data_IF_486945527075
#
_entry.id   IF_486945527075
#
_cell.length_a   1.000
_cell.length_b   1.000
_cell.length_c   1.000
_cell.angle_alpha   90.00
_cell.angle_beta   90.00
_cell.angle_gamma   90.00
#
_symmetry.space_group_name_H-M   'P 1'
#
loop_
_entity.id
_entity.type
_entity.pdbx_description
1 polymer ?
#
# COMPACT_ATOMS: atom_id res chain seq x y z
N UNK A 1 -6.14 8.28 -16.51
CA UNK A 1 -6.89 8.77 -18.16
C UNK A 1 -5.29 9.05 -18.52
N UNK A 2 -5.22 9.82 -20.03
CA UNK A 2 -4.13 10.37 -20.35
C UNK A 2 -4.39 11.24 -20.18
N UNK A 3 -3.07 12.29 -19.33
CA UNK A 3 -3.06 13.47 -19.34
C UNK A 3 -2.35 14.67 -19.89
N UNK A 4 -3.26 14.88 -21.53
CA UNK A 4 -3.49 15.90 -22.12
C UNK A 4 -4.82 16.99 -21.63
N UNK A 5 -4.27 18.10 -21.56
CA UNK A 5 -5.22 19.01 -20.93
C UNK A 5 -6.28 18.92 -21.77
N UNK A 6 -6.51 18.85 -22.54
CA UNK A 6 -7.89 19.07 -23.58
C UNK A 6 -8.90 18.01 -22.97
N UNK A 7 -8.25 16.70 -22.65
CA UNK A 7 -8.99 15.75 -21.76
C UNK A 7 -10.13 15.87 -20.66
N UNK A 8 -9.10 16.73 -20.11
CA UNK A 8 -9.04 17.40 -18.38
C UNK A 8 -10.32 17.92 -18.48
N UNK A 9 -10.26 18.99 -19.48
CA UNK A 9 -11.52 20.04 -19.64
C UNK A 9 -12.98 19.00 -19.63
N UNK A 10 -12.87 18.40 -20.75
CA UNK A 10 -13.56 17.36 -21.27
C UNK A 10 -14.18 16.67 -20.28
N UNK A 11 -13.25 15.81 -19.15
CA UNK A 11 -13.84 14.98 -18.02
C UNK A 11 -14.37 15.89 -17.23
N UNK A 12 -14.07 17.31 -16.77
CA UNK A 12 -14.62 18.06 -15.69
C UNK A 12 -15.78 18.36 -15.82
N UNK A 13 -16.06 18.87 -17.55
CA UNK A 13 -17.53 19.87 -17.85
C UNK A 13 -18.70 18.41 -18.59
N UNK A 14 -18.05 17.51 -19.37
CA UNK A 14 -18.99 16.37 -19.95
C UNK A 14 -19.35 15.57 -19.49
N UNK A 15 -18.44 14.80 -18.62
CA UNK A 15 -18.42 13.30 -18.06
C UNK A 15 -18.28 13.10 -16.67
N UNK A 16 -18.54 14.51 -15.38
CA UNK A 16 -17.98 14.83 -14.65
C UNK A 16 -18.70 13.88 -13.66
N UNK A 17 -20.19 13.60 -13.76
CA UNK A 17 -20.86 12.80 -12.97
C UNK A 17 -20.94 11.16 -13.52
N UNK A 18 -20.41 11.11 -14.66
CA UNK A 18 -20.04 9.69 -14.85
C UNK A 18 -18.79 9.36 -14.03
N UNK A 19 -18.11 9.94 -14.36
CA UNK A 19 -16.33 9.99 -13.82
C UNK A 19 -15.82 9.66 -11.91
N UNK A 20 -16.68 10.75 -11.51
CA UNK A 20 -16.48 11.13 -10.07
C UNK A 20 -17.77 10.37 -9.40
N UNK A 21 -18.43 9.83 -9.51
CA UNK A 21 -19.95 8.87 -9.18
C UNK A 21 -19.35 8.02 -8.89
N UNK A 22 -19.56 7.42 -7.62
CA UNK A 22 -19.07 6.08 -6.54
C UNK A 22 -17.84 6.10 -6.79
N UNK A 23 -17.07 6.89 -6.43
CA UNK A 23 -15.47 6.82 -6.38
C UNK A 23 -15.36 6.56 -5.39
N UNK A 24 -14.21 5.75 -4.74
CA UNK A 24 -13.67 5.41 -3.69
C UNK A 24 -12.85 6.06 -3.21
N UNK A 25 -11.89 6.01 -4.03
CA UNK A 25 -10.64 6.99 -4.04
C UNK A 25 -9.92 7.73 -5.38
N UNK A 26 -10.02 8.93 -5.14
CA UNK A 26 -9.01 9.39 -6.20
C UNK A 26 -7.22 9.69 -5.93
N UNK A 27 -6.99 9.06 -6.82
CA UNK A 27 -5.35 9.23 -6.60
C UNK A 27 -4.99 10.18 -7.63
N UNK A 28 -4.37 11.66 -7.26
CA UNK A 28 -3.85 12.77 -8.10
C UNK A 28 -2.73 12.31 -8.03
N UNK A 29 -1.88 13.06 -9.54
CA UNK A 29 -0.32 13.02 -9.33
C UNK A 29 -0.11 14.17 -10.34
N UNK A 30 0.90 15.27 -9.12
CA UNK A 30 1.50 16.20 -9.29
C UNK A 30 3.02 15.84 -9.99
N UNK A 31 3.86 16.60 -11.25
CA UNK A 31 5.06 16.23 -11.92
C UNK A 31 5.53 17.44 -11.19
N UNK A 32 6.45 16.92 -10.07
CA UNK A 32 7.17 18.24 -9.71
C UNK A 32 8.03 19.10 -10.82
N UNK A 33 8.71 18.73 -11.59
CA UNK A 33 9.58 18.95 -12.41
C UNK A 33 8.16 20.29 -13.29
N UNK A 34 6.98 20.29 -13.15
CA UNK A 34 5.77 21.36 -13.70
C UNK A 34 5.74 22.58 -12.77
N UNK A 35 5.73 23.38 -13.49
CA UNK A 35 5.99 25.35 -12.86
C UNK A 35 4.18 25.62 -13.38
N UNK A 36 3.66 24.55 -14.32
CA UNK A 36 2.37 24.75 -14.41
C UNK A 36 1.08 25.30 -13.37
N UNK A 37 0.72 26.51 -13.51
CA UNK A 37 -0.72 26.49 -12.44
C UNK A 37 -1.89 25.51 -12.76
N UNK A 38 -2.07 25.53 -14.24
CA UNK A 38 -3.22 24.59 -15.04
C UNK A 38 -3.68 23.22 -14.02
N UNK A 39 -1.96 22.43 -13.26
CA UNK A 39 -2.37 21.11 -12.52
C UNK A 39 -3.12 21.85 -11.13
N UNK A 40 -3.11 22.92 -10.61
CA UNK A 40 -3.71 23.19 -10.02
C UNK A 40 -5.30 23.47 -9.86
N UNK A 41 -5.48 24.40 -11.24
CA UNK A 41 -6.59 24.68 -11.37
C UNK A 41 -7.52 22.95 -11.82
N UNK A 42 -6.87 22.47 -12.81
CA UNK A 42 -7.15 21.01 -12.64
C UNK A 42 -7.91 20.12 -11.67
N UNK A 43 -6.94 20.32 -10.28
CA UNK A 43 -7.24 19.63 -9.19
C UNK A 43 -8.60 20.32 -8.25
N UNK A 44 -8.31 21.68 -8.42
CA UNK A 44 -9.40 22.23 -7.73
C UNK A 44 -10.83 21.89 -8.14
N UNK A 45 -11.10 20.98 -9.59
CA UNK A 45 -12.12 20.40 -10.68
C UNK A 45 -12.68 19.78 -10.30
N UNK A 46 -11.60 18.77 -10.05
CA UNK A 46 -11.92 17.38 -9.39
C UNK A 46 -12.63 17.44 -7.92
N UNK A 47 -11.74 18.29 -7.26
CA UNK A 47 -12.29 18.68 -5.76
C UNK A 47 -13.47 18.94 -5.67
N UNK A 48 -13.82 19.62 -6.57
CA UNK A 48 -15.77 20.38 -6.57
C UNK A 48 -16.11 19.23 -7.11
N UNK A 49 -15.94 18.33 -7.87
CA UNK A 49 -16.62 17.14 -8.84
C UNK A 49 -16.51 16.08 -7.80
N UNK A 50 -15.18 15.90 -7.05
CA UNK A 50 -15.22 14.74 -5.88
C UNK A 50 -16.72 15.20 -4.78
N UNK A 51 -16.31 16.64 -3.94
CA UNK A 51 -17.86 17.37 -3.20
C UNK A 51 -19.08 16.56 -2.93
N UNK A 52 -19.28 16.44 -4.77
CA UNK A 52 -20.36 16.50 -5.39
C UNK A 52 -21.37 15.14 -5.58
N UNK A 53 -20.10 14.39 -6.03
CA UNK A 53 -20.45 12.98 -6.59
C UNK A 53 -20.42 11.79 -5.84
N UNK A 54 -19.07 12.10 -4.95
CA UNK A 54 -18.68 10.88 -3.95
C UNK A 54 -17.78 11.80 -2.72
N UNK A 55 -18.29 12.46 -2.01
CA UNK A 55 -18.22 12.74 -0.83
C UNK A 55 -16.96 12.32 -0.14
N UNK A 56 -16.97 11.09 0.30
CA UNK A 56 -16.80 9.92 0.82
C UNK A 56 -15.40 9.50 0.48
N UNK A 57 -15.10 9.93 -0.70
CA UNK A 57 -13.81 9.35 -1.29
C UNK A 57 -12.70 9.83 -0.61
N UNK A 58 -11.71 8.59 -0.38
CA UNK A 58 -10.29 9.46 0.16
C UNK A 58 -9.49 9.47 -1.19
N UNK A 59 -9.12 11.19 -1.24
CA UNK A 59 -8.32 11.47 -1.74
C UNK A 59 -6.50 11.22 -1.11
N UNK A 60 -5.44 10.46 -2.59
CA UNK A 60 -4.28 10.42 -2.57
C UNK A 60 -3.56 11.19 -3.72
N UNK A 61 -2.71 12.15 -3.03
CA UNK A 61 -1.89 12.86 -3.85
C UNK A 61 -0.28 12.61 -3.91
N UNK A 62 0.01 11.94 -5.35
CA UNK A 62 1.25 11.85 -5.87
C UNK A 62 2.28 12.92 -6.19
N UNK A 63 3.17 13.36 -5.29
CA UNK A 63 4.36 14.55 -5.80
C UNK A 63 5.00 13.40 -6.77
N UNK A 64 5.51 13.46 -8.18
CA UNK A 64 5.81 12.32 -9.09
C UNK A 64 6.90 12.78 -9.18
N UNK A 65 7.83 12.08 -10.20
CA UNK A 65 9.56 12.30 -11.00
C UNK A 65 10.10 12.88 -9.82
N UNK A 66 9.76 12.80 -8.31
CA UNK A 66 10.92 13.41 -6.99
C UNK A 66 12.06 13.39 -7.60
N UNK A 67 12.81 12.40 -8.21
CA UNK A 67 13.92 11.80 -8.54
C UNK A 67 14.82 13.35 -9.33
N UNK A 68 14.47 13.95 -9.96
CA UNK A 68 14.47 14.90 -10.66
C UNK A 68 14.73 16.35 -10.03
N UNK A 69 14.41 16.52 -8.66
CA UNK A 69 14.76 17.20 -8.30
C UNK A 69 16.39 17.68 -6.95
N UNK A 70 16.71 18.38 -7.24
CA UNK A 70 17.89 18.64 -7.16
C UNK A 70 18.44 18.55 -5.44
N UNK A 71 17.41 18.86 -5.18
CA UNK A 71 17.31 19.29 -3.49
C UNK A 71 16.26 18.26 -2.43
N UNK A 72 16.45 18.77 -1.12
CA UNK A 72 15.61 17.72 -0.51
C UNK A 72 13.74 18.11 -0.84
N UNK A 73 12.96 16.88 -1.67
CA UNK A 73 11.86 17.07 -1.70
C UNK A 73 11.15 17.24 -0.87
N UNK A 74 11.07 16.93 0.15
CA UNK A 74 10.02 17.39 2.14
C UNK A 74 10.16 18.85 2.06
N UNK A 75 11.71 19.69 2.06
CA UNK A 75 11.76 20.92 2.08
C UNK A 75 11.22 21.37 0.60
N UNK A 76 11.39 21.12 -0.93
CA UNK A 76 10.84 22.02 -1.81
C UNK A 76 9.38 22.01 -2.57
N UNK A 77 8.70 20.84 -1.25
CA UNK A 77 7.12 20.51 -1.64
C UNK A 77 6.47 20.94 -0.20
N UNK A 78 6.39 21.67 0.80
CA UNK A 78 6.13 21.70 1.88
C UNK A 78 5.05 22.79 1.68
N UNK A 79 5.26 23.97 1.19
CA UNK A 79 4.29 24.65 0.71
C UNK A 79 3.28 24.58 -0.28
N UNK A 80 3.41 24.24 -1.05
CA UNK A 80 2.49 22.98 -2.28
C UNK A 80 1.84 21.83 -1.45
N UNK A 81 2.15 21.00 -0.39
CA UNK A 81 1.74 20.36 0.43
C UNK A 81 0.16 21.03 1.28
N UNK A 82 0.86 22.22 1.79
CA UNK A 82 0.30 23.11 3.02
C UNK A 82 -0.87 23.83 2.22
N UNK A 83 -0.66 24.14 0.84
CA UNK A 83 -1.46 24.40 0.28
C UNK A 83 -2.89 23.41 -0.59
N UNK A 84 -2.52 22.21 -0.78
CA UNK A 84 -3.45 21.65 -0.87
C UNK A 84 -3.98 20.67 -0.14
N UNK A 85 -3.25 20.48 1.22
CA UNK A 85 -4.25 20.18 2.60
C UNK A 85 -5.29 21.50 3.17
N UNK A 86 -5.04 23.00 2.83
CA UNK A 86 -6.24 23.92 2.78
C UNK A 86 -7.42 23.82 1.84
N UNK A 87 -7.20 23.11 0.73
CA UNK A 87 -7.78 23.27 -0.39
C UNK A 87 -8.64 22.02 -0.38
N UNK A 88 -8.37 20.73 0.27
CA UNK A 88 -8.34 19.46 -0.19
C UNK A 88 -9.18 18.90 1.16
N UNK A 89 -8.61 19.54 2.26
CA UNK A 89 -9.20 18.77 3.49
C UNK A 89 -10.77 18.72 3.72
N UNK A 90 -11.39 17.49 4.45
CA UNK A 90 -11.32 16.82 4.86
C UNK A 90 -10.77 15.33 4.08
N UNK A 91 -10.98 15.84 2.70
CA UNK A 91 -11.15 14.42 1.92
C UNK A 91 -9.55 13.87 1.30
N UNK A 92 -8.59 14.92 1.50
CA UNK A 92 -7.26 14.53 1.62
C UNK A 92 -6.78 13.58 2.36
N UNK A 93 -6.40 12.41 2.08
CA UNK A 93 -6.12 11.53 2.99
C UNK A 93 -4.43 11.49 3.06
N UNK A 94 -3.72 11.25 2.13
CA UNK A 94 -2.42 11.44 2.30
C UNK A 94 -1.34 11.88 1.34
N UNK A 95 -0.54 12.86 0.81
CA UNK A 95 0.41 13.00 -0.01
C UNK A 95 1.56 12.20 0.16
N UNK A 96 2.26 11.58 -0.80
CA UNK A 96 3.32 10.95 -1.04
C UNK A 96 4.46 11.58 -2.46
N UNK A 97 5.52 11.15 -1.79
CA UNK A 97 6.87 11.67 -2.71
C UNK A 97 7.11 10.98 -3.72
N UNK A 98 7.37 10.40 -4.89
CA UNK A 98 7.16 9.38 -5.06
C UNK A 98 8.31 9.56 -6.85
N UNK A 99 8.47 8.05 -7.08
CA UNK A 99 9.70 8.06 -8.10
C UNK A 99 9.61 6.49 -8.87
N UNK A 100 9.74 6.37 -10.05
CA UNK A 100 9.63 5.20 -10.27
C UNK A 100 11.38 4.31 -10.39
N UNK A 101 11.91 5.69 -9.87
CA UNK A 101 13.37 4.90 -9.43
C UNK A 101 13.92 4.42 -8.05
N UNK A 102 12.92 4.35 -7.46
CA UNK A 102 13.34 3.76 -5.79
C UNK A 102 11.76 2.92 -5.51
N UNK A 103 12.16 2.90 -3.91
CA UNK A 103 10.62 2.12 -3.52
C UNK A 103 10.00 3.04 -2.94
N UNK A 104 9.46 4.30 -2.92
CA UNK A 104 8.93 4.99 -2.69
C UNK A 104 7.48 5.19 -3.35
N UNK A 105 7.12 4.51 -4.70
CA UNK A 105 6.08 4.11 -5.33
C UNK A 105 5.54 3.02 -4.91
N UNK A 106 6.00 2.20 -4.23
CA UNK A 106 5.26 1.08 -3.60
C UNK A 106 4.71 1.15 -2.70
N UNK A 107 5.44 2.21 -1.12
CA UNK A 107 5.16 3.60 -0.12
C UNK A 107 3.75 3.38 -0.57
N UNK A 108 3.77 4.09 -1.72
CA UNK A 108 2.55 5.03 -1.89
C UNK A 108 1.19 4.21 -2.22
N UNK A 109 1.84 3.16 -3.21
CA UNK A 109 0.50 2.36 -3.43
C UNK A 109 0.05 1.20 -2.54
N UNK A 110 1.05 1.20 -1.41
CA UNK A 110 0.62 -0.02 -0.46
C UNK A 110 -0.09 0.79 0.84
N UNK A 111 0.34 2.32 0.84
CA UNK A 111 -0.86 3.35 1.78
C UNK A 111 -2.44 3.48 0.81
N UNK A 112 -2.47 3.63 -0.25
CA UNK A 112 -3.58 3.59 -1.31
C UNK A 112 -4.28 2.20 -1.11
N UNK A 113 -3.59 1.27 -1.26
CA UNK A 113 -4.25 -0.29 -1.00
C UNK A 113 -4.86 -0.76 -0.14
N UNK A 114 -4.39 -0.61 1.02
CA UNK A 114 -4.46 -0.77 2.33
C UNK A 114 -5.76 0.01 3.21
N UNK A 115 -5.58 0.98 3.11
CA UNK A 115 -7.26 2.13 2.60
C UNK A 115 -8.38 1.48 2.45
N UNK A 116 -7.98 0.50 1.48
CA UNK A 116 -9.54 -0.25 0.69
C UNK A 116 -9.68 -1.66 1.24
N UNK A 117 -8.77 -1.70 2.13
CA UNK A 117 -8.95 -3.11 2.88
C UNK A 117 -9.85 -3.29 3.88
N UNK A 118 -10.93 -4.03 4.17
CA UNK A 118 -11.65 -3.95 4.99
C UNK A 118 -11.34 -4.84 6.48
N UNK A 119 -11.68 -4.17 7.47
CA UNK A 119 -11.20 -5.15 8.55
C UNK A 119 -9.91 -5.42 9.24
N UNK A 120 -9.78 -4.31 8.58
CA UNK A 120 -8.14 -3.79 8.94
C UNK A 120 -7.57 -4.12 10.53
N UNK A 121 -8.05 -3.70 11.58
CA UNK A 121 -8.12 -4.01 12.97
C UNK A 121 -8.63 -5.57 12.96
N UNK A 122 -9.31 -5.94 12.88
CA UNK A 122 -9.40 -7.91 12.62
C UNK A 122 -7.79 -8.52 12.39
N UNK A 123 -7.86 -7.89 11.15
CA UNK A 123 -6.55 -8.82 10.70
C UNK A 123 -5.53 -8.61 11.54
N UNK A 124 -5.11 -7.11 12.11
CA UNK A 124 -4.09 -6.68 12.58
C UNK A 124 -3.99 -7.41 13.89
N UNK A 125 -4.97 -7.70 15.03
CA UNK A 125 -5.74 -8.90 15.78
C UNK A 125 -5.40 -9.99 15.87
N UNK A 126 -5.26 -10.91 14.25
CA UNK A 126 -5.19 -12.58 14.03
C UNK A 126 -3.47 -12.57 13.89
N UNK A 127 -2.91 -11.65 13.24
CA UNK A 127 -1.56 -11.36 12.70
C UNK A 127 -0.71 -11.46 13.82
N UNK A 128 -1.06 -10.81 14.86
CA UNK A 128 -0.64 -10.10 15.97
C UNK A 128 -1.09 -11.75 17.02
N UNK A 129 -2.14 -12.22 17.30
CA UNK A 129 -2.27 -13.61 17.71
C UNK A 129 -1.50 -14.62 17.38
N UNK A 130 -1.20 -14.74 15.50
CA UNK A 130 -0.12 -15.57 15.06
C UNK A 130 0.98 -15.20 15.09
N UNK A 131 1.47 -14.02 15.26
CA UNK A 131 2.96 -14.18 15.45
C UNK A 131 3.94 -14.42 17.05
N UNK A 132 2.63 -13.60 17.89
CA UNK A 132 2.72 -14.74 19.56
C UNK A 132 2.99 -16.24 19.46
N UNK A 133 1.94 -16.72 18.44
CA UNK A 133 2.16 -18.50 18.53
C UNK A 133 3.61 -18.92 17.75
N UNK A 134 4.15 -18.49 16.39
CA UNK A 134 5.13 -18.74 15.93
C UNK A 134 6.06 -18.35 16.59
N UNK A 135 6.27 -17.55 17.64
CA UNK A 135 7.56 -17.15 19.03
C UNK A 135 8.12 -15.98 17.67
N UNK A 136 7.36 -15.49 16.66
CA UNK A 136 7.97 -14.70 15.92
C UNK A 136 7.95 -13.09 16.58
N UNK A 137 8.55 -11.99 15.18
CA UNK A 137 9.00 -10.75 15.84
C UNK A 137 8.08 -10.13 14.45
N UNK A 138 7.92 -10.41 13.76
CA UNK A 138 7.00 -9.34 12.24
C UNK A 138 6.81 -10.76 11.57
N UNK A 139 5.28 -10.44 11.44
CA UNK A 139 4.28 -10.47 10.49
C UNK A 139 4.08 -9.64 9.18
N UNK A 140 4.28 -9.71 8.21
CA UNK A 140 4.02 -8.75 6.87
C UNK A 140 3.03 -9.32 5.82
N UNK A 141 1.81 -8.85 5.67
CA UNK A 141 0.55 -9.55 4.62
C UNK A 141 0.89 -8.76 3.46
N UNK A 142 1.15 -9.42 2.10
CA UNK A 142 1.38 -8.66 0.83
C UNK A 142 0.07 -9.59 -0.28
N UNK A 143 -0.11 -8.56 -0.87
CA UNK A 143 -0.83 -8.93 -2.20
C UNK A 143 -0.40 -9.66 -2.96
N UNK A 144 -0.34 -11.01 -3.55
CA UNK A 144 -0.14 -11.99 -4.12
C UNK A 144 1.01 -11.12 -5.33
N UNK A 145 0.16 -10.71 -6.44
CA UNK A 145 0.57 -10.18 -7.79
C UNK A 145 1.40 -8.85 -7.62
N UNK A 146 0.65 -7.81 -7.16
CA UNK A 146 1.52 -6.64 -7.25
C UNK A 146 2.75 -6.54 -5.55
N UNK A 147 2.71 -7.47 -4.94
CA UNK A 147 3.42 -7.84 -3.67
C UNK A 147 3.32 -5.74 -2.76
N UNK A 148 2.69 -5.85 -2.69
CA UNK A 148 2.11 -4.50 -2.18
C UNK A 148 2.10 -4.73 -0.43
N UNK A 149 2.39 -4.14 0.25
CA UNK A 149 1.75 -4.54 1.68
C UNK A 149 0.73 -3.67 1.90
N UNK A 150 -0.06 -4.60 2.59
CA UNK A 150 -1.61 -4.47 2.97
C UNK A 150 -1.89 -4.54 4.05
N UNK A 151 -0.81 -5.29 5.12
CA UNK A 151 -1.06 -5.14 6.34
C UNK A 151 0.25 -5.78 7.08
N UNK A 152 1.01 -5.69 8.73
CA UNK A 152 1.87 -5.57 9.07
C UNK A 152 1.26 -5.64 10.76
N UNK A 153 2.31 -6.32 11.02
CA UNK A 153 2.36 -6.80 12.63
C UNK A 153 3.93 -6.43 13.09
N UNK A 154 4.68 -5.85 14.05
CA UNK A 154 6.19 -5.67 14.43
C UNK A 154 6.28 -5.75 15.97
N UNK A 155 6.70 -6.77 16.50
CA UNK A 155 6.94 -6.36 18.01
C UNK A 155 7.77 -5.62 18.49
N UNK A 156 8.94 -5.62 18.09
CA UNK A 156 10.19 -4.70 18.14
C UNK A 156 10.13 -3.85 17.00
N UNK A 157 10.99 -2.48 17.79
CA UNK A 157 11.14 -1.51 16.72
C UNK A 157 12.21 -2.04 15.70
N UNK A 158 11.43 -1.72 14.20
CA UNK A 158 12.64 -1.69 13.19
C UNK A 158 13.06 -0.72 13.08
N UNK A 159 14.79 -0.45 13.19
CA UNK A 159 15.00 0.97 12.23
C UNK A 159 14.76 1.14 11.08
N UNK A 160 14.96 -0.05 10.08
CA UNK A 160 13.98 0.90 8.98
C UNK A 160 12.74 0.50 9.16
N UNK A 161 12.29 1.81 9.24
CA UNK A 161 10.92 1.77 8.61
C UNK A 161 10.38 1.98 7.27
N UNK A 162 11.33 1.69 6.08
CA UNK A 162 10.99 1.51 4.67
C UNK A 162 11.10 0.27 4.78
N UNK A 163 11.06 -0.38 5.32
CA UNK A 163 11.62 -2.43 4.55
C UNK A 163 10.61 -3.17 4.05
N UNK A 164 9.13 -2.38 4.49
CA UNK A 164 7.89 -3.08 3.39
C UNK A 164 8.58 -2.86 1.84
N UNK A 165 8.59 -1.60 0.98
CA UNK A 165 8.35 -1.59 0.30
C UNK A 165 9.98 -1.91 -0.72
N UNK A 166 11.06 -1.89 0.31
CA UNK A 166 12.42 -2.74 -0.01
C UNK A 166 11.69 -4.03 -0.47
N UNK A 167 11.08 -4.36 0.46
CA UNK A 167 11.00 -6.12 -0.04
C UNK A 167 10.25 -6.67 -0.89
N UNK A 168 9.36 -5.55 -1.09
CA UNK A 168 8.23 -5.64 -2.54
C UNK A 168 8.98 -5.43 -3.82
N UNK A 169 9.90 -4.39 -3.44
CA UNK A 169 10.49 -4.10 -5.07
C UNK A 169 11.77 -5.40 -5.30
N UNK A 170 12.72 -5.76 -4.17
CA UNK A 170 13.18 -6.75 -3.86
C UNK A 170 12.66 -7.82 -4.72
N UNK A 171 11.53 -8.47 -3.95
CA UNK A 171 10.70 -9.44 -4.77
C UNK A 171 10.56 -9.55 -5.54
N UNK A 172 9.98 -7.98 -6.19
CA UNK A 172 9.05 -8.00 -7.51
C UNK A 172 10.33 -7.96 -8.43
N UNK A 173 11.87 -7.41 -8.38
CA UNK A 173 12.98 -7.51 -9.51
C UNK A 173 13.00 -9.34 -9.78
N UNK A 174 13.10 -9.95 -8.10
CA UNK A 174 13.29 -11.48 -8.48
C UNK A 174 12.60 -12.24 -9.14
N UNK A 175 11.27 -11.87 -9.14
CA UNK A 175 10.01 -12.37 -9.55
C UNK A 175 10.41 -12.27 -11.26
N UNK A 176 10.91 -11.30 -11.85
CA UNK A 176 11.02 -10.97 -13.15
C UNK A 176 12.34 -11.27 -13.73
N UNK A 177 13.77 -11.37 -13.17
CA UNK A 177 14.66 -11.87 -13.38
C UNK A 177 14.51 -13.74 -12.78
N UNK A 178 13.37 -14.12 -12.49
CA UNK A 178 13.60 -16.06 -12.65
C UNK A 178 12.82 -16.35 -13.58
N UNK A 179 11.96 -15.55 -14.40
CA UNK A 179 10.69 -16.13 -15.09
C UNK A 179 9.70 -16.62 -15.01
N UNK A 180 10.42 -17.88 -14.40
CA UNK A 180 9.04 -18.95 -13.20
C UNK A 180 8.00 -18.49 -12.62
N UNK A 181 8.42 -17.20 -11.87
CA UNK A 181 7.34 -16.99 -10.50
C UNK A 181 6.21 -16.65 -11.25
N UNK A 182 5.96 -16.83 -12.69
CA UNK A 182 4.83 -16.72 -13.08
C UNK A 182 3.48 -18.31 -12.64
N UNK A 183 4.30 -18.88 -12.33
CA UNK A 183 3.61 -20.34 -11.77
C UNK A 183 3.16 -19.94 -10.30
N UNK A 184 3.62 -18.53 -9.94
CA UNK A 184 3.25 -18.45 -8.21
C UNK A 184 4.26 -18.81 -7.06
N UNK A 185 5.18 -17.98 -6.34
CA UNK A 185 5.58 -18.62 -5.26
C UNK A 185 5.45 -18.84 -4.97
N UNK A 186 5.63 -20.13 -4.29
CA UNK A 186 4.84 -21.20 -3.64
C UNK A 186 5.49 -20.91 -1.98
N UNK A 187 6.90 -21.03 -1.73
CA UNK A 187 7.49 -20.88 -0.61
C UNK A 187 8.98 -20.18 -0.75
N UNK A 188 9.39 -19.40 0.17
CA UNK A 188 10.74 -19.09 -0.04
C UNK A 188 11.12 -18.88 1.67
N UNK A 189 12.27 -19.57 1.85
CA UNK A 189 12.95 -19.98 3.20
C UNK A 189 14.18 -19.16 3.35
N UNK A 190 14.60 -18.52 3.70
CA UNK A 190 15.94 -18.01 4.47
C UNK A 190 16.26 -17.67 5.85
N UNK A 191 17.67 -18.23 6.24
CA UNK A 191 18.12 -18.33 7.43
C UNK A 191 19.57 -17.37 7.48
N UNK A 192 19.47 -16.21 8.23
CA UNK A 192 20.27 -15.09 8.45
C UNK A 192 22.17 -15.78 9.62
N UNK A 193 22.93 -15.20 9.41
CA UNK A 193 23.93 -15.56 9.76
C UNK A 193 23.56 -15.41 11.59
N UNK A 194 22.39 -14.55 12.03
CA UNK A 194 22.61 -13.98 13.27
C UNK A 194 21.39 -15.42 14.44
N UNK A 195 20.55 -16.25 12.96
CA UNK A 195 19.58 -16.98 13.67
C UNK A 195 18.54 -16.62 12.70
N UNK A 196 18.36 -15.34 12.41
CA UNK A 196 17.06 -14.89 12.01
C UNK A 196 16.15 -15.61 10.71
N UNK A 197 15.31 -16.29 10.99
CA UNK A 197 14.18 -16.95 10.07
C UNK A 197 13.63 -15.89 9.43
N UNK A 198 13.65 -16.35 8.25
CA UNK A 198 12.23 -15.38 7.16
C UNK A 198 11.48 -16.73 6.22
N UNK A 199 10.26 -16.69 6.59
CA UNK A 199 9.66 -17.74 5.77
C UNK A 199 8.59 -16.80 4.61
N UNK A 200 8.39 -16.68 3.74
CA UNK A 200 7.12 -16.17 2.90
C UNK A 200 7.02 -17.68 2.02
N UNK A 201 5.38 -17.42 2.61
CA UNK A 201 4.39 -18.80 2.55
C UNK A 201 3.43 -18.14 1.71
N UNK A 202 2.55 -18.94 -0.04
CA UNK A 202 1.35 -18.33 -0.24
C UNK A 202 0.00 -18.61 1.02
N UNK A 203 -0.72 -17.75 1.90
CA UNK A 203 -2.00 -17.81 1.97
C UNK A 203 -3.02 -18.43 1.01
N UNK A 204 -3.23 -17.56 0.23
CA UNK A 204 -4.55 -17.51 -0.55
C UNK A 204 -3.77 -17.67 -2.29
N UNK A 205 -4.88 -16.89 -2.86
CA UNK A 205 -4.02 -16.60 -4.44
C UNK A 205 -4.26 -15.22 -4.39
N UNK A 206 -4.55 -14.57 -3.65
CA UNK A 206 -4.65 -12.79 -3.46
C UNK A 206 -3.92 -12.75 -2.25
N UNK A 207 -3.10 -13.70 -1.54
CA UNK A 207 -2.29 -12.87 -0.27
C UNK A 207 -0.85 -14.07 -0.10
N UNK A 208 -0.04 -13.05 0.70
CA UNK A 208 1.18 -13.99 0.48
C UNK A 208 1.48 -13.21 2.11
N UNK A 209 2.33 -14.00 3.04
CA UNK A 209 2.66 -13.58 4.47
C UNK A 209 3.83 -14.20 4.39
N UNK A 210 4.80 -13.07 4.86
CA UNK A 210 6.05 -12.86 5.07
C UNK A 210 5.96 -13.11 7.06
N UNK A 211 6.80 -14.13 7.44
CA UNK A 211 7.20 -14.03 8.54
C UNK A 211 8.63 -13.98 8.85
N UNK A 212 9.29 -13.71 10.05
CA UNK A 212 10.33 -12.88 10.91
C UNK A 212 10.09 -13.83 12.19
N UNK A 213 11.33 -14.55 12.45
CA UNK A 213 11.61 -15.73 13.81
C UNK A 213 12.70 -15.38 14.18
N UNK A 214 13.20 -14.80 14.96
CA UNK A 214 14.54 -14.84 15.83
C UNK A 214 15.11 -16.51 16.06
N UNK A 215 16.41 -16.27 16.25
CA UNK A 215 16.94 -17.24 16.79
C UNK A 215 16.38 -18.64 16.22
N UNK A 216 16.01 -18.97 15.80
CA UNK A 216 15.44 -19.98 14.67
C UNK A 216 16.07 -21.39 14.30
N UNK A 217 16.35 -22.48 14.37
CA UNK A 217 16.87 -23.57 14.55
C UNK A 217 16.44 -24.38 12.76
N UNK A 218 17.15 -25.16 12.32
CA UNK A 218 16.96 -25.10 10.94
C UNK A 218 15.69 -26.56 11.38
N UNK A 219 15.87 -27.25 12.26
CA UNK A 219 14.32 -28.15 12.61
C UNK A 219 12.91 -27.16 12.83
N UNK A 220 13.41 -25.91 13.84
CA UNK A 220 11.98 -25.32 13.74
C UNK A 220 11.80 -24.16 12.39
N UNK A 221 12.58 -23.80 11.33
CA UNK A 221 12.32 -23.39 9.97
C UNK A 221 11.30 -24.60 9.32
N UNK A 222 11.22 -25.89 9.84
CA UNK A 222 10.59 -26.97 8.66
C UNK A 222 9.15 -27.21 8.82
N UNK A 223 8.92 -26.98 10.65
CA UNK A 223 8.06 -26.92 10.76
C UNK A 223 6.78 -25.32 10.61
N UNK A 224 7.51 -23.85 10.67
CA UNK A 224 6.81 -23.17 10.54
C UNK A 224 5.52 -23.09 9.13
N UNK A 225 5.89 -23.36 8.17
CA UNK A 225 4.82 -23.67 6.89
C UNK A 225 3.67 -24.50 7.67
N UNK A 226 3.99 -25.66 8.61
CA UNK A 226 2.26 -26.07 8.75
C UNK A 226 1.77 -25.44 9.98
N UNK A 227 2.64 -24.35 10.48
CA UNK A 227 1.75 -23.28 11.06
C UNK A 227 0.99 -22.01 9.98
N UNK A 228 1.81 -21.61 9.02
CA UNK A 228 1.02 -20.79 8.26
C UNK A 228 -0.15 -21.66 7.66
N UNK A 229 0.09 -22.96 7.14
CA UNK A 229 -1.34 -23.30 6.92
C UNK A 229 -2.27 -23.37 7.80
N UNK A 230 -1.75 -23.78 8.93
CA UNK A 230 -3.18 -23.67 9.98
C UNK A 230 -3.11 -21.85 10.09
N UNK A 231 -2.88 -21.29 9.61
CA UNK A 231 -3.19 -19.86 9.75
C UNK A 231 -4.52 -19.66 8.60
N UNK A 232 -4.01 -19.99 7.50
CA UNK A 232 -4.98 -19.71 6.45
C UNK A 232 -6.70 -20.03 6.48
N UNK A 233 -7.32 -20.62 7.33
CA UNK A 233 -8.54 -20.79 7.62
C UNK A 233 -8.67 -19.41 8.33
N UNK A 234 -8.41 -18.67 8.99
CA UNK A 234 -8.58 -17.71 10.12
C UNK A 234 -8.62 -16.45 9.06
N UNK A 235 -7.69 -16.76 8.30
CA UNK A 235 -7.18 -15.06 7.36
C UNK A 235 -8.65 -15.43 6.26
N UNK A 236 -8.58 -16.40 5.29
CA UNK A 236 -10.11 -16.32 5.03
C UNK A 236 -10.88 -16.02 5.88
N UNK A 237 -11.44 -16.14 6.73
CA UNK A 237 -12.84 -16.03 7.90
C UNK A 237 -12.71 -14.47 7.74
N UNK A 238 -11.49 -13.77 8.03
CA UNK A 238 -11.57 -12.48 8.16
C UNK A 238 -11.30 -11.78 6.69
N UNK A 239 -11.16 -12.57 6.06
CA UNK A 239 -11.36 -11.42 4.74
C UNK A 239 -12.90 -11.59 4.04
N UNK A 240 -13.30 -12.76 4.48
CA UNK A 240 -14.80 -12.81 4.18
C UNK A 240 -15.64 -12.22 5.14
N UNK A 241 -15.45 -11.75 6.51
CA UNK A 241 -16.03 -10.52 7.25
C UNK A 241 -16.77 -9.66 6.71
N UNK A 242 -18.17 -9.39 6.49
CA UNK A 242 -18.62 -8.33 6.24
C UNK A 242 -18.22 -7.14 7.40
N UNK A 243 -17.72 -6.09 6.69
CA UNK A 243 -17.62 -5.03 7.79
C UNK A 243 -18.38 -4.65 8.77
N UNK A 244 -17.82 -4.46 10.21
CA UNK A 244 -18.23 -3.68 11.19
C UNK A 244 -19.26 -2.40 10.87
N UNK A 245 -20.43 -2.62 10.43
CA UNK A 245 -20.75 -1.32 10.14
C UNK A 245 -21.30 -0.56 11.75
N UNK A 246 -20.73 0.78 11.38
CA UNK A 246 -20.59 1.40 12.81
C UNK A 246 -21.99 1.83 13.38
N UNK A 247 -22.83 1.69 14.26
CA UNK A 247 -24.43 1.63 14.42
C UNK A 247 -24.39 3.14 15.11
N UNK A 248 -23.22 3.85 14.84
CA UNK A 248 -23.66 5.66 14.92
C UNK A 248 -23.25 6.32 13.73
N UNK A 249 -23.47 5.63 12.51
CA UNK A 249 -23.53 6.26 11.11
C UNK A 249 -24.93 5.82 10.52
N UNK A 250 -25.75 5.46 11.10
CA UNK A 250 -27.22 6.01 10.66
C UNK A 250 -28.04 7.12 11.80
#
# INVERSE_FOLDING_TARGET
>A
MGSQDKFMDEYLNSQSSELFSNVAVLVYAFDVTSESTEGMSQFDGCMSALRTYSPEAKLFVLFHKSDLLSGSPSTLLRDRESDLKRRALPTLAHCHITSIWDESLYRAWSSIISSLVPNLTLFHSELLRFVDRTRGEEAILFEAVTLLAIGHVTKRHHPDGRRFEKISNMMKQLRTMTGKFSAGMVSLRVVLGDGTGLLMERLCNEAILMLTVPHVTPQRMLELPAEVAGFKPVFTAVSEAQPEVDPHML
#
